data_IF_846152619462
#
_entry.id   IF_846152619462
#
_cell.length_a   1.000
_cell.length_b   1.000
_cell.length_c   1.000
_cell.angle_alpha   90.00
_cell.angle_beta   90.00
_cell.angle_gamma   90.00
#
_symmetry.space_group_name_H-M   'P 1'
#
loop_
_entity.id
_entity.type
_entity.pdbx_description
1 polymer ?
#
# COMPACT_ATOMS: atom_id res chain seq x y z
N UNK A 1 83.20 -40.94 -7.06
CA UNK A 1 82.28 -40.74 -5.31
C UNK A 1 82.63 -39.18 -4.87
N UNK A 2 82.58 -38.15 -5.59
CA UNK A 2 82.66 -36.81 -5.37
C UNK A 2 81.90 -35.95 -5.49
N UNK A 3 80.81 -36.18 -6.12
CA UNK A 3 79.85 -34.98 -6.85
C UNK A 3 78.73 -35.10 -5.39
N UNK A 4 78.54 -36.02 -4.72
CA UNK A 4 77.48 -35.48 -3.57
C UNK A 4 78.00 -34.21 -2.07
N UNK A 5 78.99 -33.87 -2.25
CA UNK A 5 79.38 -33.17 -1.18
C UNK A 5 79.50 -31.60 -1.57
N UNK A 6 79.67 -30.98 -2.90
CA UNK A 6 79.06 -29.81 -3.05
C UNK A 6 77.70 -29.32 -2.45
N UNK A 7 76.89 -30.40 -3.75
CA UNK A 7 75.41 -29.66 -3.58
C UNK A 7 75.01 -29.69 -2.02
N UNK A 8 75.34 -30.56 -0.86
CA UNK A 8 74.70 -30.24 0.29
C UNK A 8 75.16 -28.88 0.72
N UNK A 9 76.48 -28.48 0.61
CA UNK A 9 77.25 -27.20 1.18
C UNK A 9 76.28 -25.78 0.39
N UNK A 10 75.64 -25.55 -0.57
CA UNK A 10 75.25 -25.08 -1.27
C UNK A 10 73.54 -25.10 -0.68
N UNK A 11 73.26 -26.43 -0.47
CA UNK A 11 72.12 -25.96 0.84
C UNK A 11 71.67 -25.08 2.20
N UNK A 12 72.65 -25.68 2.71
CA UNK A 12 73.05 -25.21 3.80
C UNK A 12 73.50 -23.57 3.63
N UNK A 13 73.95 -23.06 2.89
CA UNK A 13 74.17 -21.68 2.88
C UNK A 13 73.00 -21.00 2.62
N UNK A 14 72.09 -21.56 1.14
CA UNK A 14 71.06 -21.11 1.14
C UNK A 14 69.90 -20.73 2.42
N UNK A 15 69.93 -21.91 3.16
CA UNK A 15 69.07 -21.92 4.53
C UNK A 15 69.38 -21.07 5.74
N UNK A 16 70.55 -20.40 5.59
CA UNK A 16 71.47 -20.03 6.67
C UNK A 16 70.90 -18.43 6.03
N UNK A 17 70.81 -17.87 4.56
CA UNK A 17 70.50 -16.53 4.13
C UNK A 17 69.17 -16.20 4.02
N UNK A 18 68.44 -17.33 4.23
CA UNK A 18 67.23 -16.98 4.44
C UNK A 18 66.40 -16.75 5.86
N UNK A 19 67.43 -17.61 6.93
CA UNK A 19 66.81 -17.75 8.26
C UNK A 19 67.26 -16.32 9.04
N UNK A 20 68.30 -15.60 7.97
CA UNK A 20 69.29 -14.29 8.48
C UNK A 20 68.15 -13.05 8.22
N UNK A 21 67.47 -13.42 6.86
CA UNK A 21 66.50 -12.11 6.20
C UNK A 21 65.08 -12.68 6.83
N UNK A 22 64.98 -13.39 7.83
CA UNK A 22 64.03 -13.35 8.55
C UNK A 22 64.04 -13.05 10.33
N UNK A 23 64.76 -11.87 10.37
CA UNK A 23 64.72 -10.90 11.42
C UNK A 23 63.57 -9.73 10.87
N UNK A 24 62.58 -10.63 11.78
CA UNK A 24 61.00 -9.17 11.91
C UNK A 24 61.75 -8.51 12.90
N UNK A 25 62.20 -6.87 12.20
CA UNK A 25 62.38 -5.99 12.85
C UNK A 25 60.91 -5.87 13.58
N UNK A 26 60.73 -6.16 15.09
CA UNK A 26 60.00 -5.75 15.75
C UNK A 26 60.31 -4.39 16.10
N UNK A 27 59.08 -3.47 15.34
CA UNK A 27 59.33 -1.91 16.03
C UNK A 27 58.66 -1.98 17.06
N UNK A 28 59.24 -1.64 18.31
CA UNK A 28 58.78 -0.84 19.20
C UNK A 28 57.27 0.14 18.65
N UNK A 29 56.20 -0.62 19.07
CA UNK A 29 55.05 0.46 18.77
C UNK A 29 54.95 1.19 20.84
N UNK A 30 55.75 1.94 19.97
CA UNK A 30 55.15 2.81 21.56
C UNK A 30 54.26 3.45 21.58
N UNK A 31 53.20 3.09 22.59
CA UNK A 31 51.94 3.51 22.76
C UNK A 31 52.19 5.42 22.90
N UNK A 32 52.22 6.24 22.43
CA UNK A 32 51.36 7.42 22.45
C UNK A 32 50.64 7.38 23.49
N UNK A 33 50.83 7.93 24.58
CA UNK A 33 50.04 7.77 26.19
C UNK A 33 49.32 9.30 25.28
N UNK A 34 48.33 9.48 24.58
CA UNK A 34 48.18 10.89 24.13
C UNK A 34 47.05 10.98 25.31
N UNK A 35 47.33 12.06 26.22
CA UNK A 35 47.07 13.00 26.88
C UNK A 35 45.25 13.64 26.55
N UNK A 36 44.40 12.59 26.97
CA UNK A 36 43.40 13.56 26.34
C UNK A 36 42.52 14.85 26.93
N UNK A 37 43.27 15.76 25.72
CA UNK A 37 43.27 16.93 26.21
C UNK A 37 42.03 17.94 25.78
N UNK A 38 41.03 17.44 24.81
CA UNK A 38 39.80 18.12 24.51
C UNK A 38 38.57 17.28 24.60
N UNK A 39 37.23 18.00 24.86
CA UNK A 39 36.15 17.86 25.30
C UNK A 39 35.77 17.89 23.78
N UNK A 40 34.71 16.41 23.51
CA UNK A 40 34.51 16.54 22.15
C UNK A 40 33.54 17.38 21.75
N UNK A 41 33.29 17.49 20.16
CA UNK A 41 32.39 18.90 19.90
C UNK A 41 31.41 17.99 18.79
N UNK A 42 30.37 18.61 19.33
CA UNK A 42 29.28 18.14 18.18
C UNK A 42 29.08 19.35 16.81
N UNK A 43 29.23 19.00 15.74
CA UNK A 43 29.15 19.05 14.58
C UNK A 43 27.86 19.47 14.03
N UNK A 44 27.04 17.97 14.00
CA UNK A 44 26.14 17.64 13.14
C UNK A 44 24.58 16.99 14.30
N UNK A 45 24.16 17.77 14.47
CA UNK A 45 23.26 17.26 15.47
C UNK A 45 21.53 17.37 14.34
N UNK A 46 20.54 16.61 14.31
CA UNK A 46 18.82 16.58 14.24
C UNK A 46 18.39 17.60 15.33
N UNK A 47 17.88 18.65 14.37
CA UNK A 47 16.92 19.28 15.44
C UNK A 47 15.76 18.97 15.83
N UNK A 48 14.86 17.84 14.51
CA UNK A 48 14.32 17.40 14.67
C UNK A 48 14.56 16.07 14.38
N UNK A 49 14.01 14.76 15.18
CA UNK A 49 14.26 13.37 14.92
C UNK A 49 12.67 12.91 14.69
N UNK A 50 12.40 12.02 13.36
CA UNK A 50 11.05 11.45 13.52
C UNK A 50 11.75 9.63 13.43
N UNK A 51 11.58 9.33 14.62
CA UNK A 51 12.19 7.72 15.19
C UNK A 51 11.33 6.67 14.65
N UNK A 52 10.70 6.48 13.69
CA UNK A 52 10.31 5.91 12.67
C UNK A 52 10.14 6.05 11.13
N UNK A 53 10.96 7.13 10.79
CA UNK A 53 11.51 7.36 9.86
C UNK A 53 12.76 7.46 9.41
N UNK A 54 13.47 8.32 10.51
CA UNK A 54 15.10 8.79 10.06
C UNK A 54 15.85 7.71 11.02
N UNK A 55 17.30 7.47 10.54
CA UNK A 55 18.45 7.29 11.28
C UNK A 55 18.91 8.21 12.15
N UNK A 56 19.18 7.80 13.24
CA UNK A 56 19.35 8.93 14.43
C UNK A 56 21.56 9.15 14.38
N UNK A 57 21.36 10.46 13.42
CA UNK A 57 22.96 10.81 12.83
C UNK A 57 23.38 11.71 13.80
N UNK A 58 24.69 11.43 14.33
CA UNK A 58 25.42 12.59 15.00
C UNK A 58 26.64 12.24 14.76
N UNK A 59 27.50 13.85 14.22
CA UNK A 59 28.89 14.00 13.97
C UNK A 59 29.72 14.62 14.74
N UNK A 60 30.61 14.48 15.20
CA UNK A 60 31.97 15.26 15.55
C UNK A 60 33.03 15.28 15.52
N UNK A 61 33.63 16.03 16.73
CA UNK A 61 34.67 15.87 16.86
C UNK A 61 35.56 15.80 17.96
N UNK A 62 36.93 14.98 17.80
CA UNK A 62 37.76 14.89 19.20
C UNK A 62 39.17 14.89 18.81
N UNK A 63 40.18 14.65 20.50
CA UNK A 63 41.20 13.84 19.67
C UNK A 63 41.42 12.51 19.01
N UNK A 64 42.56 12.76 18.26
CA UNK A 64 42.77 11.19 17.37
C UNK A 64 42.29 9.94 17.66
N UNK A 65 41.90 8.99 18.08
CA UNK A 65 41.78 7.42 18.14
C UNK A 65 41.12 7.53 19.61
N UNK A 66 39.89 7.86 19.83
CA UNK A 66 39.64 8.20 20.93
C UNK A 66 38.48 7.71 20.57
N UNK A 67 37.69 6.66 22.20
CA UNK A 67 36.66 6.20 22.49
C UNK A 67 35.77 7.29 22.82
N UNK A 68 34.26 7.47 22.46
CA UNK A 68 33.53 8.83 22.29
C UNK A 68 32.12 7.95 23.10
N UNK A 69 31.86 8.11 24.47
CA UNK A 69 30.36 8.23 24.98
C UNK A 69 29.67 9.16 24.40
N UNK A 70 28.61 8.46 23.93
CA UNK A 70 27.40 9.75 23.67
C UNK A 70 26.16 9.44 24.70
N UNK A 71 25.74 10.65 25.56
CA UNK A 71 24.22 10.14 25.60
C UNK A 71 23.47 10.99 25.35
N UNK A 72 21.81 10.23 25.43
CA UNK A 72 21.07 10.80 25.04
C UNK A 72 19.78 10.64 26.01
N UNK A 73 19.53 11.32 26.91
CA UNK A 73 18.31 11.77 27.54
C UNK A 73 17.33 12.73 27.93
N UNK A 74 16.02 11.76 28.31
CA UNK A 74 14.90 13.19 28.60
C UNK A 74 14.48 13.23 30.37
N UNK A 75 14.07 14.32 30.18
CA UNK A 75 14.00 14.68 31.74
C UNK A 75 13.25 13.92 32.18
N UNK A 76 13.83 13.17 33.58
CA UNK A 76 12.84 12.27 34.30
C UNK A 76 12.32 10.85 33.56
N UNK A 77 12.97 10.87 32.28
CA UNK A 77 12.99 9.68 31.43
C UNK A 77 14.42 8.67 31.52
N UNK A 78 13.83 7.74 30.55
CA UNK A 78 15.09 6.65 30.47
C UNK A 78 16.46 7.48 29.65
N UNK A 79 17.51 6.60 30.01
CA UNK A 79 18.76 7.54 29.38
C UNK A 79 19.26 6.42 28.09
N UNK A 80 19.62 6.42 27.10
CA UNK A 80 20.44 5.65 26.06
C UNK A 80 21.87 6.03 26.27
N UNK A 81 23.23 5.32 26.18
CA UNK A 81 24.04 5.44 26.25
C UNK A 81 24.95 4.79 24.84
N UNK A 82 25.57 5.70 24.18
CA UNK A 82 26.13 4.74 22.81
C UNK A 82 27.86 5.20 22.99
N UNK A 83 28.19 4.53 22.18
CA UNK A 83 30.15 4.26 22.09
C UNK A 83 30.25 4.44 21.10
N UNK A 84 30.95 5.37 20.11
CA UNK A 84 32.10 5.14 19.04
C UNK A 84 33.07 5.71 18.98
N UNK A 85 34.13 5.59 17.85
CA UNK A 85 35.26 5.61 18.03
C UNK A 85 35.86 6.92 17.18
N UNK A 86 36.36 7.72 17.26
CA UNK A 86 36.95 8.80 16.36
C UNK A 86 38.35 8.04 15.19
N UNK A 87 38.02 8.67 14.08
CA UNK A 87 39.05 8.35 13.34
C UNK A 87 40.82 8.65 13.27
N UNK A 88 41.54 8.79 12.74
CA UNK A 88 42.89 9.21 12.55
C UNK A 88 42.75 10.95 12.47
N UNK A 89 41.66 11.51 12.04
CA UNK A 89 41.54 12.83 11.78
C UNK A 89 40.79 13.51 12.96
N UNK A 90 40.58 12.66 14.16
CA UNK A 90 39.25 13.05 15.35
C UNK A 90 38.14 12.96 14.78
N UNK A 91 37.62 13.01 13.62
CA UNK A 91 36.12 12.64 12.99
C UNK A 91 35.47 11.54 13.88
N UNK A 92 34.36 11.75 14.35
CA UNK A 92 33.51 10.61 14.42
C UNK A 92 32.00 10.77 14.30
N UNK A 93 31.30 9.35 13.95
CA UNK A 93 30.01 9.39 13.64
C UNK A 93 29.51 8.67 14.47
N UNK A 94 28.19 8.70 14.78
CA UNK A 94 26.63 7.57 15.24
C UNK A 94 25.94 7.73 14.49
N UNK A 95 25.47 6.25 13.97
CA UNK A 95 24.04 6.26 13.28
C UNK A 95 23.76 5.04 13.20
N UNK A 96 22.11 5.03 14.29
CA UNK A 96 21.68 4.01 15.24
C UNK A 96 20.13 4.34 14.99
N UNK A 97 19.27 3.09 14.74
CA UNK A 97 17.84 3.33 14.96
C UNK A 97 17.54 3.38 16.47
N UNK A 98 16.87 4.34 17.19
CA UNK A 98 16.48 4.46 18.14
C UNK A 98 15.07 5.19 18.24
N UNK A 99 14.14 4.11 18.99
CA UNK A 99 13.17 4.91 19.57
C UNK A 99 12.49 5.93 20.56
N UNK A 100 13.12 7.20 20.35
CA UNK A 100 12.75 8.35 21.22
C UNK A 100 11.51 8.67 21.36
N UNK A 101 11.07 8.92 22.41
CA UNK A 101 9.32 9.14 23.16
C UNK A 101 9.28 10.21 22.26
N UNK A 102 8.10 10.78 22.23
CA UNK A 102 7.97 12.43 22.00
C UNK A 102 8.33 13.35 23.05
N UNK A 103 8.60 14.32 22.56
CA UNK A 103 8.94 15.69 23.60
C UNK A 103 10.79 15.84 23.30
N UNK A 104 11.79 16.26 23.85
CA UNK A 104 12.45 17.17 24.25
C UNK A 104 13.65 15.75 24.70
N UNK A 105 14.88 16.08 23.96
CA UNK A 105 16.15 14.88 24.41
C UNK A 105 17.48 16.19 24.03
N UNK A 106 18.19 15.66 25.65
CA UNK A 106 19.35 16.42 25.57
C UNK A 106 20.25 15.45 25.26
N UNK A 107 21.50 16.00 24.39
CA UNK A 107 22.92 15.41 23.68
C UNK A 107 23.71 15.67 24.23
N UNK A 108 24.51 15.21 24.84
CA UNK A 108 25.88 15.43 25.36
C UNK A 108 27.09 14.56 25.12
N UNK A 109 28.45 14.36 24.64
CA UNK A 109 29.44 13.86 24.31
C UNK A 109 30.86 13.72 25.28
N UNK A 110 30.99 12.62 25.63
CA UNK A 110 32.56 12.94 26.12
C UNK A 110 33.52 12.13 25.74
N UNK A 111 34.97 12.06 25.89
CA UNK A 111 35.61 11.15 25.34
C UNK A 111 36.41 10.31 26.51
N UNK A 112 36.50 8.94 26.09
CA UNK A 112 36.62 8.11 27.04
C UNK A 112 38.48 7.40 27.05
N UNK A 113 38.84 7.23 27.80
CA UNK A 113 40.23 6.41 27.76
C UNK A 113 40.34 5.17 28.66
N UNK A 114 40.42 3.79 27.93
CA UNK A 114 40.74 2.64 28.57
C UNK A 114 39.45 2.42 29.77
N UNK A 115 38.09 2.93 28.74
CA UNK A 115 36.89 2.54 29.82
C UNK A 115 36.73 3.64 31.09
N UNK A 116 37.45 4.43 31.32
CA UNK A 116 37.42 5.69 32.36
C UNK A 116 37.17 6.66 31.59
N UNK A 117 36.45 7.86 31.98
CA UNK A 117 35.56 8.91 31.34
C UNK A 117 37.23 9.91 31.34
N UNK A 118 37.38 10.33 30.22
CA UNK A 118 38.89 11.02 29.90
C UNK A 118 38.65 12.27 29.93
N UNK A 119 37.29 13.06 29.75
CA UNK A 119 36.85 14.34 29.41
C UNK A 119 35.58 15.12 30.22
N UNK A 120 35.29 16.16 30.94
CA UNK A 120 34.04 16.16 30.94
C UNK A 120 32.93 16.31 30.01
N UNK A 121 31.56 16.08 30.39
CA UNK A 121 30.68 16.58 28.51
C UNK A 121 30.34 17.46 28.13
N UNK A 122 30.52 17.58 26.97
CA UNK A 122 30.37 18.55 26.38
C UNK A 122 29.21 19.20 26.39
N UNK A 123 28.89 20.82 25.75
CA UNK A 123 27.69 21.34 25.71
C UNK A 123 26.52 20.39 25.29
N UNK A 124 25.12 20.47 25.80
CA UNK A 124 24.19 20.24 25.66
C UNK A 124 23.48 20.80 24.94
N UNK A 125 23.06 19.60 23.84
CA UNK A 125 22.01 20.04 22.87
C UNK A 125 20.71 19.52 22.79
N UNK A 126 19.87 20.01 22.15
CA UNK A 126 18.17 19.59 22.59
C UNK A 126 17.50 19.26 21.03
N UNK A 127 16.84 17.88 20.63
CA UNK A 127 16.90 17.60 19.93
C UNK A 127 15.07 17.27 20.46
N UNK A 128 14.41 17.76 19.19
CA UNK A 128 12.46 17.22 19.74
C UNK A 128 12.38 16.11 18.65
N UNK A 129 12.19 14.93 19.40
CA UNK A 129 11.80 13.88 18.55
C UNK A 129 10.02 14.05 18.64
N UNK A 130 9.27 13.74 17.38
CA UNK A 130 8.33 13.91 16.98
C UNK A 130 8.15 12.55 16.81
N UNK A 131 7.09 11.64 17.19
CA UNK A 131 6.42 10.85 17.17
C UNK A 131 5.41 10.08 16.23
N UNK A 132 5.86 9.81 14.53
CA UNK A 132 4.89 10.23 13.38
C UNK A 132 3.53 8.71 13.43
N UNK A 133 3.68 8.23 14.87
CA UNK A 133 2.80 6.54 14.83
C UNK A 133 1.97 6.67 15.91
N UNK A 134 1.17 5.09 15.91
CA UNK A 134 0.26 5.14 17.58
C UNK A 134 1.47 3.30 17.64
N UNK A 135 1.58 3.58 19.20
CA UNK A 135 2.03 2.02 19.35
C UNK A 135 0.90 1.74 20.25
N UNK A 136 0.27 0.44 19.74
CA UNK A 136 -0.87 -0.43 20.64
C UNK A 136 0.34 -1.88 21.06
N UNK A 137 0.04 -1.83 22.27
CA UNK A 137 1.28 -2.50 23.27
C UNK A 137 2.65 -3.18 22.77
N UNK A 138 3.48 -3.85 22.13
CA UNK A 138 4.31 -3.74 21.74
C UNK A 138 4.84 -3.43 20.05
N UNK A 139 3.14 -3.21 19.13
CA UNK A 139 3.63 -2.83 18.29
C UNK A 139 3.59 -1.70 17.52
N UNK A 140 4.33 -0.79 17.38
CA UNK A 140 4.42 0.59 16.51
C UNK A 140 4.11 0.61 15.17
N UNK A 141 2.61 1.15 14.64
CA UNK A 141 2.36 1.53 13.48
C UNK A 141 2.83 3.00 13.13
N UNK A 142 3.15 3.40 11.94
CA UNK A 142 3.59 4.41 10.97
C UNK A 142 1.89 5.35 10.86
N UNK A 143 1.83 6.71 10.74
CA UNK A 143 0.30 7.26 10.16
C UNK A 143 0.48 6.89 8.60
N UNK A 144 1.79 6.72 8.01
CA UNK A 144 1.77 6.49 6.56
C UNK A 144 1.03 5.22 6.20
N UNK A 145 1.99 4.01 7.10
CA UNK A 145 1.16 2.77 7.20
C UNK A 145 -0.19 2.49 7.06
N UNK A 146 -0.82 3.22 8.14
CA UNK A 146 -2.18 3.25 8.49
C UNK A 146 -3.29 4.31 7.69
N UNK A 147 -2.30 5.22 6.70
CA UNK A 147 -2.99 5.93 5.95
C UNK A 147 -3.29 5.06 4.65
N UNK A 148 -2.40 4.52 4.16
CA UNK A 148 -2.57 3.14 2.96
C UNK A 148 -3.52 1.91 3.29
N UNK A 149 -3.13 1.64 3.88
CA UNK A 149 -3.93 0.60 4.51
C UNK A 149 -5.47 0.94 4.23
N UNK A 150 -6.04 2.30 4.73
CA UNK A 150 -7.12 2.48 4.97
C UNK A 150 -7.48 2.75 3.64
N UNK A 151 -6.87 3.76 2.83
CA UNK A 151 -6.58 4.14 1.19
C UNK A 151 -6.88 2.97 0.19
N UNK A 152 -6.61 1.67 0.46
CA UNK A 152 -6.73 -0.42 0.23
C UNK A 152 -8.35 -0.72 0.44
N UNK A 153 -8.76 -0.62 1.98
CA UNK A 153 -9.88 -0.34 2.27
C UNK A 153 -11.20 0.34 1.35
N UNK A 154 -10.50 1.23 1.43
CA UNK A 154 -11.81 2.46 0.29
C UNK A 154 -11.54 1.92 -1.01
N UNK A 155 -10.69 1.64 -1.69
CA UNK A 155 -10.84 0.99 -2.83
C UNK A 155 -11.58 -0.28 -3.07
N UNK A 156 -10.92 -1.06 -2.11
CA UNK A 156 -11.50 -2.77 -2.19
C UNK A 156 -12.74 -2.07 -1.78
N UNK A 157 -13.84 -1.66 -1.03
CA UNK A 157 -14.98 -1.13 -0.75
C UNK A 157 -15.69 -0.39 -1.78
N UNK A 158 -14.95 0.53 -2.55
CA UNK A 158 -15.79 1.35 -3.12
C UNK A 158 -15.83 0.36 -5.13
N UNK A 159 -15.19 -0.77 -4.98
CA UNK A 159 -15.38 -1.63 -5.81
C UNK A 159 -16.33 -2.80 -5.74
N UNK A 160 -16.32 -2.76 -4.75
CA UNK A 160 -17.92 -4.21 -3.82
C UNK A 160 -18.88 -3.39 -4.56
N UNK A 161 -18.58 -2.20 -3.91
CA UNK A 161 -20.37 -1.47 -3.81
C UNK A 161 -20.78 -1.06 -5.54
N UNK A 162 -19.76 -0.69 -6.53
CA UNK A 162 -19.61 -0.65 -7.39
C UNK A 162 -20.48 -2.41 -8.23
N UNK A 163 -19.66 -3.14 -8.26
CA UNK A 163 -19.88 -4.78 -8.72
C UNK A 163 -21.17 -4.90 -8.18
N UNK A 164 -22.12 -4.74 -6.59
CA UNK A 164 -22.89 -4.81 -6.00
C UNK A 164 -24.41 -4.19 -7.11
N UNK A 165 -23.91 -3.20 -7.49
CA UNK A 165 -25.03 -2.00 -8.19
C UNK A 165 -25.01 -2.49 -9.16
N UNK A 166 -23.92 -2.83 -10.04
CA UNK A 166 -24.13 -3.50 -11.57
C UNK A 166 -24.63 -4.94 -11.37
N UNK A 167 -24.61 -5.66 -10.44
CA UNK A 167 -25.26 -7.18 -10.24
C UNK A 167 -26.24 -7.11 -10.36
N UNK A 168 -27.24 -6.07 -9.27
CA UNK A 168 -28.27 -6.07 -9.27
C UNK A 168 -29.06 -5.47 -9.96
N UNK A 169 -28.93 -3.96 -11.09
CA UNK A 169 -29.22 -3.40 -12.18
C UNK A 169 -29.28 -4.96 -13.44
N UNK A 170 -28.25 -5.55 -13.58
CA UNK A 170 -28.45 -6.68 -14.53
C UNK A 170 -29.64 -7.93 -14.11
N UNK A 171 -29.86 -8.20 -12.64
CA UNK A 171 -30.77 -8.77 -12.43
C UNK A 171 -32.37 -8.43 -12.62
N UNK A 172 -32.13 -6.69 -12.16
CA UNK A 172 -33.48 -6.28 -12.32
C UNK A 172 -33.56 -6.06 -14.10
N UNK A 173 -32.71 -5.68 -14.56
CA UNK A 173 -33.14 -5.83 -16.60
C UNK A 173 -33.37 -6.97 -16.99
N UNK A 174 -33.07 -8.24 -16.65
CA UNK A 174 -33.40 -9.42 -16.90
C UNK A 174 -34.46 -9.88 -16.30
N UNK A 175 -35.32 -9.23 -14.83
CA UNK A 175 -36.49 -9.83 -14.69
C UNK A 175 -37.50 -8.91 -15.36
N UNK A 176 -37.19 -7.61 -15.47
CA UNK A 176 -38.11 -6.72 -16.30
C UNK A 176 -38.37 -7.35 -17.33
N UNK A 177 -37.36 -7.59 -18.38
CA UNK A 177 -37.27 -7.97 -20.08
C UNK A 177 -38.23 -9.38 -19.61
N UNK A 178 -38.25 -10.11 -18.74
CA UNK A 178 -39.04 -11.80 -18.35
C UNK A 178 -40.37 -11.22 -18.18
N UNK A 179 -40.82 -10.68 -17.45
CA UNK A 179 -41.92 -9.64 -16.62
C UNK A 179 -42.84 -9.53 -18.01
N UNK A 180 -42.22 -8.81 -19.22
CA UNK A 180 -42.64 -8.18 -20.01
C UNK A 180 -42.89 -8.77 -21.23
N UNK A 181 -41.93 -9.63 -21.72
CA UNK A 181 -42.53 -10.81 -22.56
C UNK A 181 -43.73 -11.72 -22.07
N UNK A 182 -43.70 -12.10 -20.94
CA UNK A 182 -44.80 -13.28 -20.86
C UNK A 182 -46.00 -12.15 -20.41
N UNK A 183 -45.99 -10.58 -20.27
CA UNK A 183 -47.33 -9.90 -19.96
C UNK A 183 -47.32 -9.43 -21.86
N UNK A 184 -46.58 -9.71 -22.62
CA UNK A 184 -46.89 -9.19 -24.57
C UNK A 184 -47.52 -10.84 -24.87
N UNK A 185 -47.02 -12.06 -23.81
CA UNK A 185 -47.54 -13.18 -25.15
C UNK A 185 -49.50 -13.32 -24.10
N UNK A 186 -48.98 -13.16 -23.11
CA UNK A 186 -50.44 -12.94 -22.52
C UNK A 186 -51.34 -11.88 -23.48
N UNK A 187 -51.09 -10.85 -23.53
CA UNK A 187 -52.14 -9.51 -24.36
C UNK A 187 -52.00 -10.43 -25.87
N UNK A 188 -51.38 -10.90 -26.35
CA UNK A 188 -51.23 -11.47 -28.02
C UNK A 188 -52.10 -12.91 -28.00
N UNK A 189 -51.96 -13.13 -27.00
CA UNK A 189 -53.23 -14.69 -26.60
C UNK A 189 -54.36 -14.21 -27.02
N UNK A 190 -54.89 -13.31 -25.75
CA UNK A 190 -56.29 -12.94 -25.79
C UNK A 190 -56.64 -11.76 -26.62
N UNK A 191 -55.64 -11.11 -27.09
CA UNK A 191 -55.90 -10.40 -28.88
C UNK A 191 -56.61 -11.09 -29.76
N UNK A 192 -55.83 -12.75 -29.66
CA UNK A 192 -55.94 -13.44 -30.98
C UNK A 192 -57.58 -14.17 -31.05
N UNK A 193 -57.71 -14.20 -29.53
CA UNK A 193 -58.82 -14.68 -29.14
C UNK A 193 -60.00 -13.41 -29.48
N UNK A 194 -60.35 -12.79 -29.01
CA UNK A 194 -61.21 -11.48 -29.47
C UNK A 194 -60.93 -11.31 -30.81
N UNK A 195 -60.33 -11.21 -31.62
CA UNK A 195 -60.07 -11.21 -33.12
C UNK A 195 -61.09 -12.48 -33.70
N UNK A 196 -60.39 -13.81 -33.12
CA UNK A 196 -61.35 -14.75 -34.03
C UNK A 196 -63.01 -14.80 -33.69
N UNK A 197 -63.06 -14.57 -32.54
CA UNK A 197 -64.47 -14.09 -32.10
C UNK A 197 -64.82 -13.42 -32.76
N UNK A 198 -64.64 -12.04 -33.00
CA UNK A 198 -64.95 -10.99 -34.17
C UNK A 198 -65.48 -11.56 -35.45
N UNK A 199 -63.98 -12.46 -35.87
CA UNK A 199 -64.32 -12.82 -37.11
C UNK A 199 -65.56 -13.63 -37.41
N UNK A 200 -64.93 -14.71 -36.23
CA UNK A 200 -66.17 -15.62 -36.74
C UNK A 200 -67.66 -15.08 -36.32
N UNK A 201 -68.18 -13.86 -35.64
CA UNK A 201 -69.46 -13.36 -35.50
C UNK A 201 -69.85 -12.64 -37.35
N UNK A 202 -68.88 -12.01 -37.47
CA UNK A 202 -68.51 -11.44 -39.07
C UNK A 202 -69.24 -12.74 -40.17
N UNK A 203 -68.39 -13.57 -40.05
CA UNK A 203 -68.68 -14.74 -40.95
C UNK A 203 -70.12 -15.63 -40.42
N UNK A 204 -71.02 -15.61 -39.32
CA UNK A 204 -71.79 -15.67 -38.80
C UNK A 204 -73.18 -14.92 -39.90
N UNK A 205 -72.96 -13.55 -39.36
CA UNK A 205 -73.97 -12.38 -40.54
C UNK A 205 -73.72 -12.91 -41.91
N UNK A 206 -72.55 -13.17 -42.12
CA UNK A 206 -72.31 -13.11 -43.93
C UNK A 206 -72.67 -14.27 -44.80
N UNK A 207 -72.98 -15.58 -43.84
CA UNK A 207 -73.43 -16.73 -44.15
C UNK A 207 -74.66 -16.39 -43.62
N UNK A 208 -76.05 -15.64 -42.81
CA UNK A 208 -77.21 -15.48 -42.74
C UNK A 208 -77.58 -14.28 -44.24
N UNK A 209 -76.71 -13.83 -44.35
CA UNK A 209 -77.17 -12.38 -45.85
C UNK A 209 -76.86 -13.33 -47.28
N UNK A 210 -76.68 -14.48 -47.43
CA UNK A 210 -76.76 -15.57 -48.35
C UNK A 210 -78.29 -16.54 -48.37
N UNK A 211 -78.47 -16.57 -47.48
CA UNK A 211 -79.68 -17.22 -47.16
C UNK A 211 -81.19 -16.81 -47.06
N UNK A 212 -80.62 -15.37 -45.99
CA UNK A 212 -82.01 -14.73 -45.80
C UNK A 212 -81.98 -13.39 -45.60
N UNK A 213 -83.22 -12.29 -46.40
CA UNK A 213 -82.99 -10.99 -46.29
C UNK A 213 -82.35 -10.52 -45.29
N UNK A 214 -81.19 -9.95 -45.37
CA UNK A 214 -80.33 -8.86 -44.31
C UNK A 214 -81.01 -7.83 -44.28
N UNK A 215 -80.87 -8.05 -42.71
CA UNK A 215 -81.98 -6.98 -41.99
C UNK A 215 -81.07 -5.80 -41.76
N UNK A 216 -81.58 -4.50 -41.75
CA UNK A 216 -80.62 -3.42 -41.57
C UNK A 216 -79.94 -3.01 -40.35
N UNK A 217 -80.45 -3.87 -39.15
CA UNK A 217 -79.44 -3.96 -37.68
C UNK A 217 -78.33 -4.70 -38.18
N UNK A 218 -78.71 -5.69 -38.73
CA UNK A 218 -77.50 -6.98 -39.59
C UNK A 218 -76.14 -5.89 -40.11
N UNK A 219 -76.42 -5.39 -40.81
CA UNK A 219 -75.66 -4.31 -41.89
C UNK A 219 -75.08 -3.24 -40.60
N UNK A 220 -75.90 -2.72 -39.83
CA UNK A 220 -74.90 -2.00 -38.55
C UNK A 220 -74.36 -2.49 -37.54
N UNK A 221 -74.30 -3.81 -37.27
CA UNK A 221 -73.67 -4.65 -36.78
C UNK A 221 -72.22 -5.13 -36.89
N UNK A 222 -72.97 -5.62 -38.45
CA UNK A 222 -71.43 -5.88 -39.00
C UNK A 222 -69.97 -4.70 -39.40
N UNK A 223 -70.66 -3.54 -39.37
CA UNK A 223 -70.24 -1.97 -39.66
C UNK A 223 -69.39 -1.97 -38.48
N UNK A 224 -70.14 -1.90 -37.24
CA UNK A 224 -70.14 -1.93 -35.95
C UNK A 224 -68.43 -2.69 -35.35
N UNK A 225 -68.44 -4.10 -35.68
CA UNK A 225 -67.53 -4.75 -35.15
C UNK A 225 -66.37 -4.53 -36.44
N UNK A 226 -66.44 -4.15 -37.45
CA UNK A 226 -65.26 -4.27 -38.37
C UNK A 226 -64.49 -2.81 -37.63
N UNK A 227 -65.40 -1.62 -37.35
CA UNK A 227 -65.05 -0.51 -36.56
C UNK A 227 -63.83 -0.93 -35.36
N UNK A 228 -64.58 -2.29 -34.08
CA UNK A 228 -64.35 -2.27 -33.26
C UNK A 228 -62.75 -2.97 -33.68
N UNK A 229 -62.82 -3.91 -34.57
CA UNK A 229 -61.75 -4.82 -34.83
C UNK A 229 -60.36 -3.76 -35.18
N UNK A 230 -60.77 -2.93 -36.34
CA UNK A 230 -59.52 -2.22 -36.58
C UNK A 230 -59.20 -1.08 -35.44
N UNK A 231 -60.12 -0.46 -34.43
CA UNK A 231 -59.94 0.00 -33.33
C UNK A 231 -58.20 -0.69 -32.46
N UNK A 232 -58.91 -2.08 -32.13
CA UNK A 232 -58.43 -2.75 -31.35
C UNK A 232 -57.12 -3.19 -31.82
N UNK A 233 -56.99 -3.56 -33.35
CA UNK A 233 -55.64 -3.75 -33.72
C UNK A 233 -54.83 -2.19 -34.04
N UNK A 234 -55.04 -1.56 -33.52
CA UNK A 234 -54.19 -0.14 -33.90
C UNK A 234 -53.85 0.19 -32.39
N UNK A 235 -55.28 -0.11 -31.69
CA UNK A 235 -54.49 0.15 -30.58
C UNK A 235 -53.43 -0.71 -29.64
N UNK A 236 -53.76 -1.74 -30.13
CA UNK A 236 -52.46 -3.08 -29.52
C UNK A 236 -50.90 -2.72 -30.32
N UNK A 237 -51.37 -2.27 -31.49
CA UNK A 237 -50.20 -1.82 -32.57
C UNK A 237 -49.36 -1.02 -31.82
N UNK A 238 -49.79 0.31 -31.26
CA UNK A 238 -49.50 1.01 -30.65
C UNK A 238 -48.60 0.90 -29.19
N UNK A 239 -49.15 0.10 -28.16
CA UNK A 239 -48.92 -0.12 -26.52
C UNK A 239 -47.86 -1.12 -26.85
N UNK A 240 -47.54 -2.06 -27.98
CA UNK A 240 -46.40 -3.04 -28.19
C UNK A 240 -45.49 -2.57 -28.79
N UNK A 241 -45.36 -1.09 -29.64
CA UNK A 241 -44.52 -0.15 -29.92
C UNK A 241 -43.68 0.50 -28.67
N UNK A 242 -45.14 1.28 -28.17
CA UNK A 242 -44.32 1.85 -26.61
C UNK A 242 -44.18 1.22 -25.37
N UNK A 243 -44.03 -0.39 -25.43
CA UNK A 243 -43.31 -1.13 -24.32
C UNK A 243 -41.63 -1.54 -25.03
N UNK A 244 -41.61 -1.36 -26.29
CA UNK A 244 -40.23 -2.04 -27.03
C UNK A 244 -39.18 -0.92 -26.87
N UNK A 245 -40.26 0.60 -26.74
CA UNK A 245 -39.06 1.77 -26.61
C UNK A 245 -38.49 2.25 -25.10
N UNK A 246 -39.50 1.37 -23.98
CA UNK A 246 -39.06 1.34 -22.84
C UNK A 246 -37.98 0.77 -22.17
N UNK A 247 -37.93 -0.77 -23.27
CA UNK A 247 -37.15 -1.68 -22.76
C UNK A 247 -35.06 -1.33 -23.43
#
# INVERSE_FOLDING_TARGET
MTSYAHVNRICILILFFVLLLARTTTVPVQAQTNEVSSVPILNLIPYHYYPLEDVFYIEGMSDPFMEIELEVRADGRDHFTFRTHADKNGSWTLAERIILEEGDWYVRARAVQNGIPGTTWSNTHVITSIFTGIRIGNITFSYVAITIFLLIILIISGGFLFYLTRRVRKTERHLLQKETEEAQHKAAEGFRIMRTSILEELQLIDKKSKFEDVTQEDLIKRERLLRELHTLEDNIKREIEDVQKLL
#
